data_IF_031058834471
#
_entry.id   IF_031058834471
#
_cell.length_a   1.000
_cell.length_b   1.000
_cell.length_c   1.000
_cell.angle_alpha   90.00
_cell.angle_beta   90.00
_cell.angle_gamma   90.00
#
_symmetry.space_group_name_H-M   'P 1'
#
loop_
_entity.id
_entity.type
_entity.pdbx_description
1 polymer ?
#
# COMPACT_ATOMS: atom_id res chain seq x y z
N UNK A 1 29.91 27.18 15.58
CA UNK A 1 30.15 25.75 15.46
C UNK A 1 29.23 26.19 14.86
N UNK A 2 28.84 25.28 13.12
CA UNK A 2 28.16 25.07 12.15
C UNK A 2 26.82 24.52 12.08
N UNK A 3 25.99 25.22 12.92
CA UNK A 3 24.67 24.36 13.47
C UNK A 3 24.19 23.97 12.36
N UNK A 4 24.24 24.09 11.13
CA UNK A 4 23.46 23.25 9.87
C UNK A 4 24.37 21.89 10.01
N UNK A 5 25.62 21.81 10.03
CA UNK A 5 26.00 20.42 9.84
C UNK A 5 26.17 19.34 11.44
N UNK A 6 26.22 20.26 12.22
CA UNK A 6 25.49 19.68 13.46
C UNK A 6 24.33 18.88 13.74
N UNK A 7 23.43 19.73 12.71
CA UNK A 7 21.84 18.86 12.86
C UNK A 7 21.57 17.92 11.75
N UNK A 8 22.50 17.99 10.55
CA UNK A 8 22.47 16.85 9.56
C UNK A 8 23.10 15.41 10.11
N UNK A 9 23.71 15.75 11.29
CA UNK A 9 24.98 14.66 11.78
C UNK A 9 23.97 14.23 12.97
N UNK A 10 23.19 14.49 13.65
CA UNK A 10 22.51 14.68 14.17
C UNK A 10 21.12 13.91 13.74
N UNK A 11 20.56 14.34 13.07
CA UNK A 11 19.11 13.87 12.32
C UNK A 11 20.03 12.41 11.44
N UNK A 12 21.07 12.20 11.26
CA UNK A 12 21.32 10.76 10.34
C UNK A 12 21.88 10.19 11.29
N UNK A 13 22.48 10.71 12.49
CA UNK A 13 22.33 9.56 13.73
C UNK A 13 21.33 9.20 14.39
N UNK A 14 20.12 9.90 14.54
CA UNK A 14 19.19 9.28 14.75
C UNK A 14 18.33 8.29 14.51
N UNK A 15 18.68 8.35 12.97
CA UNK A 15 17.48 7.52 11.81
C UNK A 15 18.59 6.07 11.54
N UNK A 16 19.60 6.35 11.64
CA UNK A 16 20.84 5.02 12.01
C UNK A 16 20.92 4.60 13.04
N UNK A 17 20.43 4.99 14.35
CA UNK A 17 20.49 4.86 15.74
C UNK A 17 22.05 4.51 16.08
N UNK A 18 23.20 5.29 15.11
CA UNK A 18 24.78 5.15 15.21
C UNK A 18 25.21 5.99 14.70
N UNK A 19 26.34 6.67 15.77
CA UNK A 19 27.55 7.10 15.11
C UNK A 19 28.17 7.06 13.64
N UNK A 20 28.60 5.57 13.88
CA UNK A 20 29.56 5.34 12.32
C UNK A 20 28.77 5.22 11.67
N UNK A 21 27.43 4.48 11.62
CA UNK A 21 26.60 4.84 10.18
C UNK A 21 26.37 6.68 9.75
N UNK A 22 25.89 6.80 10.74
CA UNK A 22 26.08 8.31 10.02
C UNK A 22 27.91 9.08 10.22
N UNK A 23 28.67 8.64 10.34
CA UNK A 23 29.55 9.11 10.10
C UNK A 23 30.27 8.42 8.59
N UNK A 24 30.03 7.46 7.96
CA UNK A 24 30.30 6.75 6.80
C UNK A 24 29.52 7.47 5.73
N UNK A 25 27.81 7.92 5.94
CA UNK A 25 27.06 8.64 5.04
C UNK A 25 27.46 10.00 4.72
N UNK A 26 29.09 10.50 5.47
CA UNK A 26 28.94 12.04 5.22
C UNK A 26 30.35 11.75 4.89
N UNK A 27 31.32 10.54 4.56
CA UNK A 27 32.48 10.75 4.54
C UNK A 27 33.39 11.38 5.40
N UNK A 28 32.82 10.78 7.17
CA UNK A 28 33.54 11.52 7.81
C UNK A 28 33.96 10.60 9.28
N UNK A 29 34.61 11.12 10.42
CA UNK A 29 34.95 10.09 11.41
C UNK A 29 33.90 10.37 12.20
N UNK A 30 33.74 9.02 12.82
CA UNK A 30 33.04 8.92 14.16
C UNK A 30 32.80 10.01 14.95
N UNK A 31 34.17 10.26 15.75
CA UNK A 31 34.54 11.16 16.76
C UNK A 31 34.09 12.49 15.73
N UNK A 32 34.12 12.87 14.71
CA UNK A 32 33.13 14.55 14.24
C UNK A 32 32.21 14.41 14.28
N UNK A 33 31.61 13.39 14.14
CA UNK A 33 30.15 13.21 14.24
C UNK A 33 29.76 13.00 15.83
N UNK A 34 30.28 12.43 16.56
CA UNK A 34 30.04 12.66 17.88
C UNK A 34 30.15 13.83 18.82
N UNK A 35 31.41 14.39 17.93
CA UNK A 35 31.85 16.01 18.13
C UNK A 35 30.94 17.05 18.35
N UNK A 36 30.63 17.26 16.80
CA UNK A 36 29.43 18.02 16.48
C UNK A 36 27.90 17.88 17.12
N UNK A 37 27.21 16.50 16.93
CA UNK A 37 26.47 16.26 18.23
C UNK A 37 26.53 16.59 19.65
N UNK A 38 27.48 16.57 20.35
CA UNK A 38 27.98 16.96 21.60
C UNK A 38 27.92 18.35 21.92
N UNK A 39 28.49 18.84 20.65
CA UNK A 39 28.59 20.70 20.71
C UNK A 39 26.92 21.34 20.75
N UNK A 40 26.13 20.20 19.67
CA UNK A 40 25.10 20.84 19.74
C UNK A 40 23.90 20.50 21.20
N UNK A 41 23.89 19.52 21.89
CA UNK A 41 23.61 19.10 22.81
C UNK A 41 23.95 20.16 23.65
N UNK A 42 25.18 20.86 23.92
CA UNK A 42 26.07 21.98 24.99
C UNK A 42 25.12 23.08 24.64
N UNK A 43 25.18 23.81 23.26
CA UNK A 43 24.31 24.42 23.03
C UNK A 43 22.65 24.64 23.30
N UNK A 44 22.15 23.66 23.41
CA UNK A 44 20.80 23.63 23.28
C UNK A 44 20.47 23.36 25.19
N UNK A 45 21.30 22.82 25.82
CA UNK A 45 21.31 22.67 26.94
C UNK A 45 20.56 21.63 27.32
N UNK A 46 20.47 20.14 26.63
CA UNK A 46 19.98 19.20 26.16
C UNK A 46 20.64 18.13 25.72
N UNK A 47 20.33 17.00 26.74
CA UNK A 47 20.60 15.57 26.05
C UNK A 47 20.02 15.05 24.60
N UNK A 48 19.94 14.67 24.29
CA UNK A 48 19.43 14.45 22.55
C UNK A 48 19.22 12.89 22.66
N UNK A 49 20.84 12.41 22.73
CA UNK A 49 20.93 10.54 22.68
C UNK A 49 21.64 10.14 23.99
N UNK A 50 21.14 9.07 24.35
CA UNK A 50 21.53 8.21 25.21
C UNK A 50 21.85 6.99 24.90
N UNK A 51 22.84 6.10 25.72
CA UNK A 51 23.59 4.87 25.23
C UNK A 51 22.86 4.02 26.59
N UNK A 52 22.37 2.85 25.10
CA UNK A 52 21.92 1.65 25.78
C UNK A 52 22.89 0.18 25.28
N UNK A 53 22.46 -0.50 26.22
CA UNK A 53 23.20 -1.92 25.76
C UNK A 53 23.64 -2.31 24.13
N UNK A 54 22.01 -1.83 23.69
CA UNK A 54 21.59 -1.98 22.14
C UNK A 54 22.31 -1.13 21.21
N UNK A 55 23.07 -0.29 21.72
CA UNK A 55 23.17 1.36 20.55
C UNK A 55 22.53 2.39 21.18
N UNK A 56 22.75 3.49 20.16
CA UNK A 56 22.34 4.64 20.37
C UNK A 56 20.48 4.96 20.25
N UNK A 57 20.20 5.97 21.09
CA UNK A 57 18.79 5.52 21.38
C UNK A 57 18.39 7.30 21.51
N UNK A 58 17.32 8.01 20.90
CA UNK A 58 16.91 9.45 21.22
C UNK A 58 16.44 9.50 22.44
N UNK A 59 16.69 10.69 23.52
CA UNK A 59 15.76 11.04 24.49
C UNK A 59 14.64 12.09 23.89
N UNK A 60 13.52 11.80 25.21
CA UNK A 60 12.45 12.46 24.85
C UNK A 60 12.65 14.01 24.42
N UNK A 61 13.82 14.48 24.77
CA UNK A 61 13.77 15.72 24.64
C UNK A 61 14.17 15.83 23.00
N UNK A 62 15.46 14.79 22.61
CA UNK A 62 16.19 14.20 21.30
C UNK A 62 14.86 14.61 20.25
N UNK A 63 13.97 13.63 20.49
CA UNK A 63 12.72 13.22 19.54
C UNK A 63 12.08 14.35 19.22
N UNK A 64 11.56 15.26 20.64
CA UNK A 64 11.00 16.43 20.15
C UNK A 64 11.93 17.42 19.09
N UNK A 65 13.17 17.27 19.64
CA UNK A 65 13.93 18.57 18.74
C UNK A 65 14.19 18.23 17.33
N UNK A 66 14.65 16.48 16.87
CA UNK A 66 14.60 15.80 16.17
C UNK A 66 12.99 16.39 14.96
N UNK A 67 11.86 16.13 15.61
CA UNK A 67 10.35 16.30 15.09
C UNK A 67 10.83 17.78 14.52
N UNK A 68 11.11 18.82 15.57
CA UNK A 68 10.82 20.72 15.10
C UNK A 68 12.07 20.25 14.16
N UNK A 69 13.22 20.02 14.16
CA UNK A 69 14.40 20.62 13.11
C UNK A 69 13.95 19.49 11.82
N UNK A 70 13.18 19.02 11.63
CA UNK A 70 12.94 17.79 10.04
C UNK A 70 12.72 18.70 9.35
N UNK A 71 11.60 19.34 9.56
CA UNK A 71 10.94 20.26 8.13
C UNK A 71 11.75 21.78 8.08
N UNK A 72 12.50 21.73 8.62
CA UNK A 72 13.55 23.15 8.65
C UNK A 72 15.06 22.58 7.17
N UNK A 73 15.60 21.01 7.79
CA UNK A 73 16.88 20.57 7.40
C UNK A 73 16.23 19.74 5.63
N UNK A 74 14.79 19.34 5.77
CA UNK A 74 14.24 19.32 4.06
C UNK A 74 13.78 20.52 3.20
N UNK A 75 13.42 21.85 4.22
CA UNK A 75 13.08 22.90 3.28
C UNK A 75 14.57 23.37 2.52
N UNK A 76 15.81 23.16 3.50
CA UNK A 76 17.16 23.28 3.01
C UNK A 76 17.26 22.56 1.97
N UNK A 77 17.32 21.03 1.81
CA UNK A 77 17.46 19.74 1.21
C UNK A 77 17.00 20.22 -0.25
N UNK A 78 15.27 20.90 -0.17
CA UNK A 78 14.54 21.10 -1.30
C UNK A 78 15.33 22.63 -2.15
N UNK A 79 15.86 23.22 -1.36
CA UNK A 79 16.07 24.69 -2.00
C UNK A 79 17.50 24.44 -2.25
N UNK A 80 18.42 23.78 -1.84
CA UNK A 80 19.43 23.31 -3.30
C UNK A 80 19.24 22.37 -3.94
N UNK A 81 18.29 21.90 -4.24
CA UNK A 81 17.82 20.54 -5.08
C UNK A 81 17.23 21.50 -6.21
N UNK A 82 16.48 22.36 -5.29
CA UNK A 82 15.79 23.69 -6.71
C UNK A 82 17.04 24.57 -7.57
N UNK A 83 17.63 24.86 -6.83
CA UNK A 83 18.65 25.59 -6.71
C UNK A 83 20.03 24.71 -8.16
N UNK A 84 20.01 23.89 -8.03
CA UNK A 84 20.49 22.46 -8.96
C UNK A 84 20.17 22.11 -10.07
N UNK A 85 18.46 22.31 -10.04
CA UNK A 85 17.36 21.80 -10.85
C UNK A 85 17.47 22.44 -12.04
N UNK A 86 17.98 23.48 -12.36
CA UNK A 86 18.72 23.95 -13.55
C UNK A 86 19.45 23.26 -14.74
N UNK A 87 20.53 22.24 -13.98
CA UNK A 87 20.72 21.64 -14.48
C UNK A 87 21.09 20.22 -14.33
N UNK A 88 20.46 19.39 -13.28
CA UNK A 88 20.66 18.14 -12.70
C UNK A 88 19.65 17.13 -12.84
N UNK A 89 20.04 16.08 -12.62
CA UNK A 89 19.16 14.79 -12.73
C UNK A 89 18.18 14.67 -11.41
N UNK A 90 17.28 14.79 -11.42
CA UNK A 90 16.41 14.32 -10.33
C UNK A 90 17.06 12.52 -9.55
N UNK A 91 17.40 13.19 -7.96
CA UNK A 91 18.00 11.86 -7.76
C UNK A 91 17.93 11.96 -5.85
N UNK A 92 17.84 11.21 -4.98
CA UNK A 92 17.41 10.77 -3.96
C UNK A 92 17.08 9.64 -3.58
N UNK A 93 15.79 9.84 -1.99
CA UNK A 93 15.69 8.23 -1.85
C UNK A 93 14.04 9.38 -1.67
N UNK A 94 12.92 8.40 -1.95
CA UNK A 94 11.48 8.88 -1.81
C UNK A 94 11.26 7.59 -0.76
N UNK A 95 10.22 7.51 0.32
CA UNK A 95 9.64 7.13 1.00
C UNK A 95 8.26 6.71 1.10
N UNK A 96 7.84 5.72 0.69
CA UNK A 96 6.62 5.16 0.39
C UNK A 96 5.59 4.65 1.03
N UNK A 97 5.06 4.80 1.80
CA UNK A 97 4.23 4.30 2.92
C UNK A 97 2.91 3.64 1.63
N UNK A 98 2.80 2.25 1.84
CA UNK A 98 1.79 1.18 1.03
C UNK A 98 1.16 0.39 2.10
N UNK A 99 -0.55 0.54 1.62
CA UNK A 99 -0.96 -1.14 1.56
C UNK A 99 -0.58 -2.22 0.73
N UNK A 100 -0.43 -3.07 1.22
CA UNK A 100 0.13 -4.38 1.16
C UNK A 100 -0.84 -4.42 -0.61
N UNK A 101 -1.79 -4.69 -0.43
CA UNK A 101 -2.29 -4.57 -1.79
C UNK A 101 -2.29 -3.71 -3.10
N UNK A 102 -2.13 -2.51 -2.44
CA UNK A 102 -1.57 -1.81 -4.08
C UNK A 102 -0.78 -1.42 -4.23
N UNK A 103 0.45 -1.92 -3.32
CA UNK A 103 1.88 -2.64 -3.59
C UNK A 103 1.78 -3.76 -4.34
N UNK A 104 1.55 -4.70 -4.31
CA UNK A 104 1.17 -5.90 -4.88
C UNK A 104 0.73 -5.24 -6.25
N UNK A 105 -0.63 -5.41 -6.71
CA UNK A 105 -0.99 -5.02 -7.15
C UNK A 105 -1.21 -4.17 -8.55
N UNK A 106 -0.68 -2.65 -8.22
CA UNK A 106 -0.48 -1.77 -8.54
C UNK A 106 0.83 -1.07 -8.86
N UNK A 107 1.48 -1.18 -7.86
CA UNK A 107 2.91 -0.11 -7.38
C UNK A 107 3.89 -1.41 -8.48
N UNK A 108 3.67 -2.13 -7.29
CA UNK A 108 5.23 -3.28 -7.91
C UNK A 108 5.25 -3.74 -9.41
N UNK A 109 4.31 -3.88 -10.28
CA UNK A 109 4.19 -3.58 -11.77
C UNK A 109 5.01 -2.43 -12.62
N UNK A 110 4.74 -1.41 -12.34
CA UNK A 110 4.91 -0.46 -12.57
C UNK A 110 6.53 0.62 -12.14
N UNK A 111 6.92 -0.11 -11.28
CA UNK A 111 8.12 0.66 -10.57
C UNK A 111 9.29 0.25 -11.56
N UNK A 112 9.28 -1.07 -12.11
CA UNK A 112 10.42 -0.92 -13.21
C UNK A 112 10.43 0.26 -14.31
N UNK A 113 9.22 0.74 -14.75
CA UNK A 113 9.49 1.83 -15.62
C UNK A 113 9.46 2.94 -15.11
N UNK A 114 9.45 3.30 -13.47
CA UNK A 114 9.69 4.71 -12.96
C UNK A 114 11.24 4.46 -12.86
N UNK A 115 11.70 3.44 -12.19
CA UNK A 115 13.32 3.39 -12.44
C UNK A 115 13.87 3.72 -13.91
N UNK A 116 13.68 2.97 -15.03
CA UNK A 116 14.06 3.59 -15.88
C UNK A 116 13.76 4.81 -16.23
N UNK A 117 12.52 5.55 -15.76
CA UNK A 117 12.31 6.69 -15.80
C UNK A 117 13.36 8.15 -15.29
N UNK A 118 13.42 8.01 -13.47
CA UNK A 118 14.23 7.85 -13.00
C UNK A 118 15.33 7.30 -12.28
N UNK A 119 16.08 6.56 -12.59
CA UNK A 119 17.25 5.87 -12.11
C UNK A 119 18.07 6.06 -11.06
N UNK A 120 18.51 7.36 -10.75
CA UNK A 120 19.02 8.19 -9.60
C UNK A 120 18.53 8.45 -8.33
N UNK A 121 16.63 7.90 -8.19
CA UNK A 121 15.61 8.21 -7.55
C UNK A 121 15.64 6.78 -6.48
N UNK A 122 16.17 6.47 -5.65
CA UNK A 122 15.65 5.36 -4.67
C UNK A 122 14.13 5.32 -4.00
N UNK A 123 13.67 4.39 -4.47
CA UNK A 123 11.91 4.01 -3.77
C UNK A 123 12.28 3.04 -2.54
N UNK A 124 12.43 3.42 -1.34
CA UNK A 124 11.89 3.00 0.27
C UNK A 124 10.55 2.81 0.31
N UNK A 125 10.18 1.51 -0.50
CA UNK A 125 8.86 0.74 0.24
C UNK A 125 8.07 0.88 1.45
N UNK A 126 7.68 1.35 2.21
CA UNK A 126 6.73 0.22 3.65
C UNK A 126 5.17 0.34 3.56
N UNK A 127 5.21 -1.04 4.04
CA UNK A 127 3.99 -1.58 4.39
C UNK A 127 3.62 -0.56 5.31
N UNK A 128 2.04 -0.66 4.96
CA UNK A 128 1.52 0.22 5.93
C UNK A 128 0.10 -0.67 6.75
N UNK A 129 0.76 -0.89 7.69
CA UNK A 129 -0.57 -1.29 8.43
C UNK A 129 -1.22 -1.70 9.94
N UNK A 130 -0.92 -0.03 9.89
CA UNK A 130 -1.85 0.69 11.48
C UNK A 130 -2.46 1.92 10.76
N UNK A 131 -3.29 2.57 11.82
CA UNK A 131 -4.03 4.10 11.06
C UNK A 131 -2.84 4.77 11.21
N UNK A 132 -2.74 5.89 10.36
CA UNK A 132 -2.11 6.54 9.62
C UNK A 132 -1.53 7.49 10.34
N UNK A 133 -1.70 7.76 11.82
CA UNK A 133 -1.85 8.70 12.96
C UNK A 133 -0.29 8.29 12.96
N UNK A 134 0.16 7.00 13.44
CA UNK A 134 1.17 6.25 14.07
C UNK A 134 2.29 5.80 12.99
N UNK A 135 1.77 5.94 11.74
CA UNK A 135 2.92 5.71 10.43
C UNK A 135 3.41 6.78 9.59
N UNK A 136 2.77 7.84 10.04
CA UNK A 136 3.28 8.79 8.70
C UNK A 136 4.71 10.03 8.79
N UNK A 137 5.51 9.73 10.12
CA UNK A 137 7.11 10.16 10.10
C UNK A 137 7.40 9.17 9.58
N UNK A 138 8.39 10.01 8.55
CA UNK A 138 9.37 9.88 7.79
C UNK A 138 8.95 8.86 6.59
N UNK A 139 7.57 9.76 6.41
CA UNK A 139 7.34 9.27 4.85
C UNK A 139 6.80 10.30 3.79
N UNK A 140 7.27 9.61 2.74
CA UNK A 140 7.05 11.41 2.07
C UNK A 140 5.25 11.73 1.01
N UNK A 141 5.12 9.86 0.85
CA UNK A 141 3.86 9.64 0.42
C UNK A 141 3.24 8.42 0.36
N UNK A 142 2.37 8.54 0.86
CA UNK A 142 0.97 7.28 1.54
C UNK A 142 0.11 6.73 0.32
N UNK A 143 0.13 5.80 -0.20
CA UNK A 143 -0.79 5.11 -0.58
C UNK A 143 -1.91 4.24 0.43
N UNK A 144 -3.24 4.34 0.24
CA UNK A 144 -4.44 3.53 0.91
C UNK A 144 -5.56 3.55 -0.02
N UNK A 145 -6.67 2.57 0.75
CA UNK A 145 -7.59 1.82 0.08
C UNK A 145 -8.51 2.66 0.95
N UNK A 146 -9.55 3.16 1.22
CA UNK A 146 -10.44 3.33 1.97
C UNK A 146 -10.96 5.12 1.96
N UNK A 147 -11.30 5.67 3.33
CA UNK A 147 -10.93 6.28 3.95
C UNK A 147 -10.44 6.21 5.10
N UNK A 148 -9.33 7.40 5.13
CA UNK A 148 -8.87 7.52 6.43
C UNK A 148 -8.80 8.72 6.70
N UNK A 149 -8.96 8.87 8.57
CA UNK A 149 -8.93 10.57 8.86
C UNK A 149 -6.99 11.32 8.39
N UNK A 150 -6.85 12.34 8.16
CA UNK A 150 -5.40 12.60 7.81
C UNK A 150 -6.26 14.38 7.55
N UNK A 151 -6.33 14.75 8.67
CA UNK A 151 -6.58 16.27 8.65
C UNK A 151 -5.34 17.13 8.07
N UNK A 152 -3.95 16.88 8.67
CA UNK A 152 -2.85 17.50 7.94
C UNK A 152 -2.35 17.19 7.06
N UNK A 153 -3.17 15.96 6.30
CA UNK A 153 -2.09 15.73 4.98
C UNK A 153 -3.14 16.53 3.55
N UNK A 154 -2.54 16.53 2.68
CA UNK A 154 -3.03 17.06 1.43
C UNK A 154 -3.77 15.46 0.89
N UNK A 155 -4.83 15.37 0.37
CA UNK A 155 -5.82 14.07 -0.38
C UNK A 155 -5.74 14.48 -1.34
N UNK A 156 -5.68 13.34 -2.27
CA UNK A 156 -5.65 13.22 -3.69
C UNK A 156 -6.36 11.68 -3.99
N UNK A 157 -7.88 11.91 -4.32
CA UNK A 157 -8.11 10.39 -4.71
C UNK A 157 -7.47 10.33 -6.21
N UNK A 158 -7.13 8.84 -6.51
CA UNK A 158 -6.53 8.40 -7.72
C UNK A 158 -7.38 7.88 -8.76
N UNK A 159 -8.37 6.85 -7.72
CA UNK A 159 -9.88 6.32 -8.29
C UNK A 159 -10.10 5.75 -7.52
N UNK A 160 -11.32 4.77 -8.04
CA UNK A 160 -11.81 3.64 -7.21
C UNK A 160 -11.61 2.63 -7.20
N UNK A 161 -12.17 1.22 -6.34
CA UNK A 161 -12.12 0.14 -6.87
C UNK A 161 -13.33 -0.66 -6.16
N UNK A 162 -13.57 -1.64 -6.88
CA UNK A 162 -14.83 -2.33 -6.39
C UNK A 162 -14.53 -4.32 -5.67
N UNK A 163 -15.03 -4.55 -5.51
CA UNK A 163 -14.79 -6.15 -5.15
C UNK A 163 -15.55 -7.11 -6.41
N UNK A 164 -15.32 -8.60 -6.49
CA UNK A 164 -15.53 -9.38 -7.13
C UNK A 164 -15.79 -10.70 -6.24
N UNK A 165 -16.48 -11.20 -6.73
CA UNK A 165 -16.74 -13.07 -5.89
C UNK A 165 -16.19 -14.20 -6.91
N UNK A 166 -15.04 -15.12 -6.70
CA UNK A 166 -14.76 -15.92 -7.20
C UNK A 166 -14.14 -17.05 -6.46
N UNK A 167 -14.24 -18.33 -7.17
CA UNK A 167 -13.17 -19.46 -6.66
C UNK A 167 -13.14 -20.43 -7.75
N UNK A 168 -12.23 -21.28 -7.53
CA UNK A 168 -11.50 -22.39 -8.38
C UNK A 168 -12.79 -22.70 -9.22
N UNK A 169 -12.18 -23.19 -10.24
CA UNK A 169 -13.43 -24.02 -11.14
C UNK A 169 -13.14 -25.24 -10.59
N UNK A 170 -12.57 -26.53 -9.88
CA UNK A 170 -13.01 -26.96 -9.13
C UNK A 170 -13.80 -26.57 -7.97
N UNK A 171 -13.85 -25.78 -7.41
CA UNK A 171 -15.11 -25.37 -6.44
C UNK A 171 -16.55 -25.15 -6.96
N UNK A 172 -16.28 -24.74 -7.84
CA UNK A 172 -17.59 -24.40 -8.68
C UNK A 172 -18.33 -25.85 -8.99
N UNK A 173 -17.83 -26.61 -9.58
CA UNK A 173 -18.42 -27.99 -10.41
C UNK A 173 -18.82 -28.60 -9.01
N UNK A 174 -18.07 -28.95 -7.73
CA UNK A 174 -18.58 -28.61 -6.58
C UNK A 174 -19.77 -28.79 -5.96
N UNK A 175 -19.55 -27.57 -6.07
CA UNK A 175 -20.47 -26.73 -5.09
C UNK A 175 -21.61 -26.01 -5.73
N UNK A 176 -21.50 -26.41 -7.04
CA UNK A 176 -22.46 -25.18 -7.88
C UNK A 176 -22.02 -23.73 -7.33
N UNK A 177 -22.34 -23.15 -8.85
CA UNK A 177 -22.19 -21.49 -8.39
C UNK A 177 -23.22 -21.05 -8.10
N UNK A 178 -23.48 -19.94 -7.30
CA UNK A 178 -24.25 -19.17 -7.36
C UNK A 178 -25.30 -18.35 -8.00
N UNK A 179 -26.43 -18.16 -8.12
CA UNK A 179 -26.82 -17.13 -9.02
C UNK A 179 -27.70 -16.00 -7.81
N UNK A 180 -27.72 -15.91 -7.14
CA UNK A 180 -27.84 -14.75 -6.08
C UNK A 180 -27.35 -14.58 -4.81
N UNK A 181 -26.84 -13.82 -4.61
CA UNK A 181 -25.98 -13.48 -3.03
C UNK A 181 -26.42 -14.37 -2.31
N UNK A 182 -27.57 -14.78 -1.29
CA UNK A 182 -28.14 -15.30 -0.62
C UNK A 182 -27.32 -16.44 -0.42
N UNK A 183 -27.07 -17.05 -1.79
CA UNK A 183 -26.48 -18.76 -2.00
C UNK A 183 -25.22 -18.40 -0.95
N UNK A 184 -24.45 -17.61 -1.66
CA UNK A 184 -23.06 -17.46 -0.45
C UNK A 184 -23.29 -18.12 1.05
N UNK A 185 -24.14 -17.57 1.88
CA UNK A 185 -24.29 -18.16 3.33
C UNK A 185 -23.83 -19.70 2.98
N UNK A 186 -24.30 -20.82 1.74
CA UNK A 186 -24.38 -22.19 1.71
C UNK A 186 -22.67 -22.45 1.39
N UNK A 187 -22.06 -21.60 0.64
CA UNK A 187 -20.76 -21.92 0.63
C UNK A 187 -19.45 -21.33 1.58
N UNK A 188 -18.34 -22.06 1.40
CA UNK A 188 -17.40 -21.46 2.30
C UNK A 188 -16.54 -20.63 1.71
N UNK A 189 -16.77 -19.14 2.51
CA UNK A 189 -16.41 -17.95 2.48
C UNK A 189 -15.30 -17.49 3.13
N UNK A 190 -14.01 -17.31 2.45
CA UNK A 190 -12.52 -17.17 2.77
C UNK A 190 -12.35 -16.02 3.39
N UNK A 191 -12.60 -15.28 4.69
CA UNK A 191 -13.06 -14.30 4.90
C UNK A 191 -11.35 -13.41 5.68
N UNK A 192 -11.37 -11.98 5.22
CA UNK A 192 -10.24 -11.36 5.73
C UNK A 192 -9.99 -10.58 7.00
N UNK A 193 -9.71 -10.60 8.00
CA UNK A 193 -9.54 -9.39 8.97
C UNK A 193 -9.03 -7.92 8.42
N UNK A 194 -9.81 -6.88 9.01
CA UNK A 194 -9.13 -5.77 8.70
C UNK A 194 -7.99 -5.68 9.21
N UNK A 195 -7.21 -4.21 9.33
CA UNK A 195 -6.36 -3.91 10.14
C UNK A 195 -6.92 -3.20 11.54
N UNK A 196 -8.26 -3.04 11.38
CA UNK A 196 -8.43 -2.68 13.01
C UNK A 196 -9.30 -4.11 13.71
N UNK A 197 -8.83 -5.35 13.26
CA UNK A 197 -9.03 -6.16 14.03
C UNK A 197 -10.73 -6.87 13.99
N UNK A 198 -11.63 -6.28 13.14
CA UNK A 198 -12.77 -6.80 12.22
C UNK A 198 -13.01 -7.58 11.44
N UNK A 199 -13.28 -8.65 11.28
CA UNK A 199 -13.30 -9.64 10.35
C UNK A 199 -14.14 -8.77 9.51
N UNK A 200 -14.20 -8.84 8.14
CA UNK A 200 -14.68 -8.02 6.94
C UNK A 200 -15.52 -9.22 5.87
N UNK A 201 -16.65 -9.84 6.97
CA UNK A 201 -17.72 -11.33 6.56
C UNK A 201 -18.90 -10.43 5.92
N UNK A 202 -19.20 -8.78 6.31
CA UNK A 202 -20.56 -8.06 5.98
C UNK A 202 -20.33 -8.23 3.92
N UNK A 203 -21.06 -8.62 3.49
CA UNK A 203 -20.73 -8.64 1.74
C UNK A 203 -22.22 -7.81 1.31
N UNK A 204 -22.03 -6.72 1.18
CA UNK A 204 -23.11 -5.64 0.48
C UNK A 204 -22.84 -5.91 -1.44
N UNK A 205 -24.31 -6.53 -1.81
CA UNK A 205 -24.41 -6.32 -3.20
C UNK A 205 -25.49 -5.47 -3.35
N UNK A 206 -25.80 -5.18 -4.78
CA UNK A 206 -26.53 -4.33 -5.61
C UNK A 206 -26.67 -5.03 -7.03
N UNK A 207 -28.14 -5.06 -7.40
CA UNK A 207 -28.69 -4.82 -8.74
C UNK A 207 -29.68 -4.19 -8.82
N UNK A 208 -29.94 -3.00 -9.42
CA UNK A 208 -30.74 -2.39 -9.64
C UNK A 208 -30.78 -0.99 -8.46
N UNK A 209 -32.57 -1.58 -8.60
CA UNK A 209 -32.89 -1.07 -6.68
C UNK A 209 -32.72 -2.49 -5.80
N UNK A 210 -32.63 -3.50 -6.36
CA UNK A 210 -32.19 -4.84 -5.07
C UNK A 210 -30.81 -4.63 -4.45
N UNK A 211 -31.03 -4.80 -2.97
CA UNK A 211 -29.80 -4.73 -2.08
C UNK A 211 -29.65 -6.27 -1.47
N UNK A 212 -28.83 -6.69 -1.46
CA UNK A 212 -28.70 -8.01 -0.55
C UNK A 212 -27.37 -7.74 -0.08
N UNK A 213 -27.81 -7.77 1.49
CA UNK A 213 -26.60 -8.11 2.68
C UNK A 213 -26.89 -9.75 3.18
N UNK A 214 -25.10 -10.04 2.95
CA UNK A 214 -24.83 -11.32 3.58
C UNK A 214 -23.76 -11.45 4.65
N UNK A 215 -23.63 -11.95 5.26
CA UNK A 215 -22.94 -12.43 6.46
C UNK A 215 -22.28 -13.78 5.88
N UNK A 216 -20.79 -13.47 5.38
CA UNK A 216 -19.71 -14.64 4.54
C UNK A 216 -19.16 -15.58 5.78
N UNK A 217 -19.57 -16.92 5.71
CA UNK A 217 -18.94 -17.59 6.87
C UNK A 217 -18.06 -18.57 6.41
N UNK A 218 -16.74 -18.85 7.32
CA UNK A 218 -16.09 -20.10 6.35
C UNK A 218 -15.09 -20.27 7.32
N UNK A 219 -14.07 -21.36 7.50
CA UNK A 219 -13.65 -21.74 8.22
C UNK A 219 -12.05 -21.35 8.77
N UNK A 220 -11.60 -20.16 7.16
CA UNK A 220 -10.32 -19.14 7.42
C UNK A 220 -10.96 -17.96 7.17
N UNK A 221 -9.89 -17.18 8.76
CA UNK A 221 -9.94 -15.84 8.59
C UNK A 221 -8.92 -15.58 8.43
N UNK A 222 -7.50 -14.85 7.51
CA UNK A 222 -6.53 -14.61 7.25
C UNK A 222 -6.80 -12.87 7.80
N UNK A 223 -5.27 -12.32 8.32
CA UNK A 223 -5.25 -10.81 8.13
C UNK A 223 -4.87 -9.99 7.29
N UNK A 224 -5.52 -9.01 7.20
CA UNK A 224 -5.26 -8.32 5.77
C UNK A 224 -3.64 -8.15 5.25
N UNK A 225 -2.90 -8.25 6.24
CA UNK A 225 -1.35 -8.29 5.91
C UNK A 225 -0.83 -9.57 5.00
N UNK A 226 -1.88 -10.83 4.77
CA UNK A 226 -1.64 -11.91 4.23
C UNK A 226 -2.23 -12.27 3.12
N UNK A 227 -3.29 -11.46 2.68
CA UNK A 227 -4.08 -11.40 2.03
C UNK A 227 -4.05 -12.35 0.65
N UNK A 228 -2.64 -12.23 0.23
CA UNK A 228 -3.05 -13.76 -1.35
C UNK A 228 -2.68 -14.54 -0.50
N UNK A 229 -2.48 -15.16 0.64
CA UNK A 229 -3.40 -16.78 1.19
C UNK A 229 -4.74 -16.78 1.11
N UNK A 230 -5.34 -15.99 1.26
CA UNK A 230 -6.76 -15.98 0.74
C UNK A 230 -7.01 -16.61 -0.83
N UNK A 231 -6.28 -15.47 -1.90
CA UNK A 231 -6.54 -16.18 -2.86
C UNK A 231 -5.80 -17.69 -3.29
N UNK A 232 -4.77 -17.63 -3.05
CA UNK A 232 -4.22 -19.20 -3.09
C UNK A 232 -4.83 -20.33 -2.37
N UNK A 233 -5.63 -19.75 -1.46
CA UNK A 233 -6.49 -20.84 -0.80
C UNK A 233 -7.42 -21.08 -1.97
N UNK A 234 -8.61 -19.87 -2.47
CA UNK A 234 -9.08 -20.09 -3.23
C UNK A 234 -8.81 -20.59 -4.34
N UNK A 235 -7.75 -20.35 -4.98
CA UNK A 235 -7.28 -21.30 -6.44
C UNK A 235 -7.02 -22.78 -5.88
N UNK A 236 -6.57 -23.02 -4.66
CA UNK A 236 -6.52 -24.42 -4.09
C UNK A 236 -7.95 -24.94 -4.18
N UNK A 237 -8.93 -24.13 -4.53
CA UNK A 237 -10.30 -24.76 -4.38
C UNK A 237 -11.06 -25.29 -2.95
N UNK A 238 -10.30 -24.22 -2.40
CA UNK A 238 -10.82 -24.21 -0.79
C UNK A 238 -12.25 -23.64 -0.51
N UNK A 239 -12.41 -23.01 -1.14
CA UNK A 239 -13.51 -21.50 -0.95
C UNK A 239 -14.01 -20.87 -1.93
N UNK A 240 -14.87 -20.24 -1.73
CA UNK A 240 -15.14 -18.42 -1.97
C UNK A 240 -14.09 -17.40 -1.51
N UNK A 241 -14.04 -16.50 -2.12
CA UNK A 241 -12.94 -15.12 -1.89
C UNK A 241 -13.48 -13.93 -2.64
N UNK A 242 -14.14 -12.89 -1.56
CA UNK A 242 -14.10 -11.86 -1.98
C UNK A 242 -12.76 -10.93 -2.40
N UNK A 243 -12.54 -10.59 -3.89
CA UNK A 243 -11.40 -10.17 -4.02
C UNK A 243 -11.35 -8.59 -4.12
N UNK A 244 -10.39 -7.45 -4.95
CA UNK A 244 -10.31 -6.21 -5.06
C UNK A 244 -10.48 -6.82 -6.86
N UNK A 245 -11.71 -5.69 -7.86
CA UNK A 245 -11.65 -6.11 -8.89
C UNK A 245 -10.11 -5.61 -9.67
N UNK A 246 -9.18 -5.35 -9.05
CA UNK A 246 -7.72 -4.93 -9.75
C UNK A 246 -7.23 -6.51 -10.02
N UNK A 247 -7.86 -7.67 -9.51
CA UNK A 247 -7.19 -8.76 -9.51
C UNK A 247 -7.92 -9.19 -11.33
N UNK A 248 -9.52 -8.31 -11.83
CA UNK A 248 -10.12 -8.80 -12.39
C UNK A 248 -9.01 -8.27 -13.96
N UNK A 249 -8.26 -6.92 -13.33
CA UNK A 249 -7.77 -6.02 -14.58
C UNK A 249 -5.96 -6.93 -14.86
N UNK A 250 -5.24 -7.04 -13.56
CA UNK A 250 -4.18 -7.58 -13.86
C UNK A 250 -4.35 -9.19 -13.92
N UNK A 251 -5.15 -10.21 -14.00
CA UNK A 251 -5.24 -10.98 -14.46
C UNK A 251 -4.44 -12.39 -14.16
N UNK A 252 -4.00 -12.72 -12.81
CA UNK A 252 -3.77 -13.44 -12.60
C UNK A 252 -4.33 -14.67 -12.34
N UNK A 253 -4.60 -14.55 -11.79
CA UNK A 253 -5.98 -15.85 -11.23
C UNK A 253 -6.96 -15.51 -11.84
N UNK A 254 -7.53 -14.62 -13.03
CA UNK A 254 -9.06 -14.39 -13.16
C UNK A 254 -8.65 -14.80 -14.84
N UNK A 255 -7.73 -14.18 -15.37
CA UNK A 255 -7.58 -14.14 -16.37
C UNK A 255 -7.11 -15.60 -17.09
N UNK A 256 -5.97 -15.68 -16.14
CA UNK A 256 -4.88 -17.42 -16.69
C UNK A 256 -6.93 -18.53 -16.18
N UNK A 257 -7.65 -18.20 -15.96
CA UNK A 257 -8.83 -19.41 -15.62
C UNK A 257 -8.47 -20.29 -14.28
N UNK A 258 -7.94 -19.23 -13.09
CA UNK A 258 -7.47 -20.18 -12.17
C UNK A 258 -8.52 -20.36 -10.84
N UNK A 259 -9.10 -18.66 -10.87
CA UNK A 259 -10.49 -18.08 -10.71
C UNK A 259 -11.47 -17.80 -11.36
N UNK A 260 -12.67 -18.23 -11.08
CA UNK A 260 -13.71 -17.90 -12.01
C UNK A 260 -15.10 -16.96 -11.08
N UNK A 261 -15.12 -15.73 -11.62
CA UNK A 261 -16.11 -14.92 -11.19
C UNK A 261 -17.58 -15.65 -10.92
N UNK A 262 -18.24 -15.35 -9.98
CA UNK A 262 -19.63 -15.35 -10.03
C UNK A 262 -20.74 -14.01 -10.40
N UNK A 263 -21.69 -14.06 -9.80
CA UNK A 263 -22.57 -13.04 -9.69
C UNK A 263 -22.01 -11.70 -9.96
N UNK A 264 -21.61 -11.80 -11.78
CA UNK A 264 -21.16 -10.73 -12.09
C UNK A 264 -21.92 -9.74 -12.80
N UNK A 265 -23.20 -10.12 -12.32
CA UNK A 265 -24.31 -9.15 -12.68
C UNK A 265 -25.43 -8.24 -11.56
N UNK A 266 -24.10 -8.71 -10.32
CA UNK A 266 -24.71 -8.37 -8.99
C UNK A 266 -22.99 -6.60 -8.89
N UNK A 267 -23.33 -5.83 -8.42
CA UNK A 267 -22.47 -4.62 -7.87
C UNK A 267 -22.12 -4.88 -6.57
N UNK A 268 -21.08 -4.35 -6.13
CA UNK A 268 -20.59 -4.49 -4.62
C UNK A 268 -21.17 -2.67 -4.01
N UNK A 269 -21.64 -2.35 -3.44
CA UNK A 269 -22.36 -1.04 -2.72
C UNK A 269 -21.18 -0.32 -2.52
N UNK A 270 -20.17 -1.13 -2.00
CA UNK A 270 -18.71 -0.68 -1.08
C UNK A 270 -17.93 -0.58 -2.43
N UNK A 271 -17.49 0.83 -2.52
CA UNK A 271 -16.20 1.40 -3.73
C UNK A 271 -15.68 2.35 -3.38
N UNK A 272 -14.42 1.57 -2.05
CA UNK A 272 -13.59 1.99 -1.81
C UNK A 272 -12.42 2.90 -2.65
N UNK A 273 -12.18 4.17 -2.03
CA UNK A 273 -11.82 5.20 -3.06
C UNK A 273 -10.24 4.70 -2.89
N UNK A 274 -9.28 4.69 -3.59
CA UNK A 274 -7.85 4.83 -3.86
C UNK A 274 -7.14 6.31 -3.47
N UNK A 275 -6.77 6.52 -2.42
CA UNK A 275 -5.75 8.01 -1.78
C UNK A 275 -4.81 7.55 -1.77
N UNK A 276 -3.91 8.89 -2.32
CA UNK A 276 -2.35 9.24 -2.19
C UNK A 276 -2.56 10.33 -1.00
N UNK A 277 -2.16 10.43 -0.17
CA UNK A 277 -1.86 11.42 1.24
C UNK A 277 -0.22 11.50 1.26
N UNK A 278 -0.03 12.86 1.29
CA UNK A 278 1.27 13.57 1.81
C UNK A 278 0.87 14.85 2.58
N UNK A 279 2.00 15.24 3.30
CA UNK A 279 1.92 16.39 3.72
C UNK A 279 2.38 17.89 2.61
N UNK A 280 1.75 18.79 2.77
CA UNK A 280 1.48 19.65 1.71
C UNK A 280 2.68 20.11 1.30
N UNK A 281 4.41 20.15 2.51
CA UNK A 281 5.22 20.50 2.17
C UNK A 281 6.31 19.43 1.42
N UNK A 282 5.94 18.71 1.52
CA UNK A 282 6.79 17.49 0.09
C UNK A 282 6.21 17.60 -1.18
N UNK A 283 5.26 18.30 -1.29
CA UNK A 283 5.35 18.34 -3.05
C UNK A 283 6.00 19.37 -4.10
N UNK A 284 6.99 20.33 -2.57
CA UNK A 284 8.36 21.22 -3.48
C UNK A 284 9.14 20.32 -3.76
N UNK A 285 9.47 19.49 -2.70
CA UNK A 285 10.41 18.52 -3.34
C UNK A 285 10.41 17.44 -4.76
N UNK A 286 11.49 18.02 -5.79
CA UNK A 286 11.69 17.29 -7.25
C UNK A 286 11.06 15.64 -7.37
N UNK A 287 12.57 14.76 -6.26
CA UNK A 287 11.94 13.09 -6.39
C UNK A 287 10.27 12.52 -5.76
N UNK A 288 10.15 13.92 -5.07
CA UNK A 288 8.99 13.50 -4.75
C UNK A 288 7.82 13.22 -5.46
N UNK A 289 7.62 15.14 -6.02
CA UNK A 289 6.65 15.45 -7.01
C UNK A 289 6.94 14.65 -8.00
N UNK A 290 7.55 14.20 -8.69
CA UNK A 290 8.00 13.22 -9.90
C UNK A 290 7.41 11.64 -9.73
N UNK A 291 7.40 11.49 -8.52
CA UNK A 291 6.61 10.25 -7.86
C UNK A 291 5.48 10.34 -7.71
N UNK A 292 4.64 11.17 -7.10
CA UNK A 292 2.85 11.74 -7.00
C UNK A 292 3.00 11.58 -8.52
N UNK A 293 3.47 12.20 -9.69
CA UNK A 293 2.79 12.63 -10.69
C UNK A 293 2.86 11.07 -11.68
N UNK A 294 3.78 10.41 -11.30
CA UNK A 294 4.09 8.91 -11.63
C UNK A 294 2.93 8.07 -11.37
N UNK A 295 2.66 8.47 -9.75
CA UNK A 295 1.54 7.27 -9.54
C UNK A 295 0.07 7.69 -9.91
N UNK A 296 0.24 9.30 -9.91
CA UNK A 296 -0.97 9.63 -10.65
C UNK A 296 -1.40 9.03 -12.08
N UNK A 297 -0.53 8.84 -12.72
CA UNK A 297 -0.58 8.43 -14.28
C UNK A 297 -1.16 7.09 -14.33
N UNK A 298 -0.29 6.63 -13.38
CA UNK A 298 -0.30 5.10 -13.47
C UNK A 298 -2.27 4.56 -12.95
N UNK A 299 -2.63 5.19 -11.92
CA UNK A 299 -4.31 5.14 -11.53
C UNK A 299 -5.01 5.22 -12.40
N UNK A 300 -4.48 6.88 -13.50
CA UNK A 300 -5.13 7.50 -14.49
C UNK A 300 -5.41 5.88 -15.81
N UNK A 301 -4.27 5.28 -15.90
CA UNK A 301 -3.54 3.99 -16.92
C UNK A 301 -4.74 3.15 -16.60
N UNK A 302 -4.63 2.67 -15.26
CA UNK A 302 -5.36 1.59 -14.31
C UNK A 302 -6.81 2.04 -14.90
N UNK A 303 -7.38 3.23 -14.50
CA UNK A 303 -8.86 3.09 -14.92
C UNK A 303 -9.27 3.85 -16.20
N UNK A 304 -8.48 3.46 -16.92
CA UNK A 304 -9.01 4.01 -18.59
C UNK A 304 -8.72 2.40 -19.19
N UNK A 305 -7.66 1.41 -18.08
CA UNK A 305 -8.47 -0.18 -18.93
C UNK A 305 -9.31 -0.88 -18.22
N UNK A 306 -9.65 -0.06 -16.95
CA UNK A 306 -11.03 -0.49 -16.26
C UNK A 306 -12.34 0.06 -17.73
N UNK A 307 -12.33 1.20 -17.97
CA UNK A 307 -13.80 1.54 -19.08
C UNK A 307 -13.86 0.70 -20.37
N UNK A 308 -12.36 0.23 -20.78
CA UNK A 308 -12.12 -0.56 -22.05
C UNK A 308 -12.77 -1.38 -22.40
N UNK A 309 -12.50 -1.90 -21.11
CA UNK A 309 -12.45 -3.84 -20.43
C UNK A 309 -14.22 -4.11 -19.80
N UNK A 310 -14.71 -2.90 -19.31
CA UNK A 310 -15.99 -2.99 -19.31
C UNK A 310 -17.29 -3.65 -20.17
N UNK A 311 -18.14 -4.32 -20.23
CA UNK A 311 -18.38 -5.78 -20.10
C UNK A 311 -18.79 -6.48 -21.25
N UNK A 312 -17.77 -6.91 -21.60
CA UNK A 312 -18.45 -8.50 -22.20
C UNK A 312 -17.28 -9.74 -22.56
N UNK A 313 -17.00 -9.99 -21.56
CA UNK A 313 -16.07 -11.17 -21.45
C UNK A 313 -17.48 -12.76 -21.42
N UNK A 314 -17.75 -13.29 -22.39
CA UNK A 314 -18.56 -15.00 -22.80
C UNK A 314 -17.56 -15.72 -21.66
N UNK A 315 -17.86 -16.10 -20.89
CA UNK A 315 -17.66 -17.33 -20.47
C UNK A 315 -16.67 -18.22 -21.17
N UNK A 316 -15.88 -18.67 -21.04
CA UNK A 316 -14.82 -19.73 -21.81
C UNK A 316 -15.81 -20.68 -21.74
N UNK A 317 -15.35 -20.96 -23.41
CA UNK A 317 -16.18 -22.11 -24.19
C UNK A 317 -16.02 -23.70 -23.60
N UNK A 318 -15.14 -23.50 -22.76
CA UNK A 318 -14.65 -24.95 -22.37
C UNK A 318 -16.09 -25.41 -21.20
N UNK A 319 -16.23 -24.48 -20.20
CA UNK A 319 -17.11 -24.45 -19.31
C UNK A 319 -18.97 -24.56 -19.68
N UNK A 320 -18.47 -25.51 -20.61
CA UNK A 320 -20.38 -26.13 -20.68
C UNK A 320 -19.92 -27.49 -19.63
N UNK A 321 -21.10 -26.98 -18.59
CA UNK A 321 -21.27 -28.14 -17.39
C UNK A 321 -21.97 -29.62 -18.27
N UNK A 322 -20.89 -30.73 -18.49
CA UNK A 322 -21.25 -31.41 -18.61
C UNK A 322 -22.30 -32.24 -17.86
N UNK A 323 -23.52 -32.24 -18.02
CA UNK A 323 -24.83 -32.90 -17.46
C UNK A 323 -24.66 -34.22 -16.51
N UNK A 324 -25.13 -34.44 -15.52
CA UNK A 324 -24.74 -35.56 -14.92
C UNK A 324 -25.50 -36.54 -15.32
N UNK A 325 -24.78 -37.17 -16.18
CA UNK A 325 -25.78 -38.69 -16.52
C UNK A 325 -26.75 -39.22 -15.84
N UNK A 326 -28.04 -39.44 -16.02
CA UNK A 326 -28.99 -40.05 -14.97
C UNK A 326 -28.74 -41.68 -14.96
N UNK A 327 -28.39 -42.02 -13.10
CA UNK A 327 -28.27 -42.94 -13.19
C UNK A 327 -29.33 -43.91 -13.85
N UNK A 328 -29.73 -44.82 -14.30
CA UNK A 328 -30.89 -45.86 -14.40
C UNK A 328 -30.70 -46.84 -13.65
N UNK A 329 -31.23 -46.66 -12.75
CA UNK A 329 -31.63 -47.78 -11.84
C UNK A 329 -32.68 -48.80 -12.10
N UNK A 330 -32.16 -50.12 -12.26
CA UNK A 330 -32.16 -51.35 -12.66
C UNK A 330 -32.71 -51.41 -11.31
#
# INVERSE_FOLDING_TARGET
>A
MDKLRSLHYFAAAADTSSFSAAARRFGVSTAAVAKMVRALERELKLTLFERHAHGLALTAGGSAYLEACRPALDQLADADEQASAATSRVSGTVVVGVQPTIAQECLTPALPRFNALYPDIQVDVRYFMRPIEEQTRGVDVILVLGWQPADDLVRRQLGATSFIVCAAPSYWAAHRMPKHPSELEQHNCLCIRSNMGSVMDLWHFKRGDERVSITARGWLVVDNAHRDMVSDMAVAGAGVVRLLDWHKRQGRHIASGLLVPALTDWEHDEVPPVNLLYPPSVRRIPRVRVFIDFVTQLFRDIEQQREVRAPSTPMPRWFKAKRPRASATR
#
